data_IF_987600721653
#
_entry.id   IF_987600721653
#
_cell.length_a   1.000
_cell.length_b   1.000
_cell.length_c   1.000
_cell.angle_alpha   90.00
_cell.angle_beta   90.00
_cell.angle_gamma   90.00
#
_symmetry.space_group_name_H-M   'P 1'
#
loop_
_entity.id
_entity.type
_entity.pdbx_description
1 polymer ?
#
# COMPACT_ATOMS: atom_id res chain seq x y z
N UNK A 1 -2.19 10.01 -6.85
CA UNK A 1 -3.55 9.96 -7.34
C UNK A 1 -2.55 9.43 -8.69
N UNK A 2 -3.52 8.71 -9.14
CA UNK A 2 -2.50 8.00 -10.62
C UNK A 2 -3.26 8.67 -11.97
N UNK A 3 -2.41 8.69 -13.01
CA UNK A 3 -3.19 9.35 -13.82
C UNK A 3 -4.19 9.23 -15.11
N UNK A 4 -5.35 8.15 -14.39
CA UNK A 4 -6.42 7.73 -15.21
C UNK A 4 -7.65 8.28 -14.29
N UNK A 5 -6.90 8.27 -12.65
CA UNK A 5 -8.22 9.21 -12.02
C UNK A 5 -8.17 10.39 -12.22
N UNK A 6 -6.96 11.41 -12.58
CA UNK A 6 -6.99 12.52 -12.86
C UNK A 6 -7.61 12.87 -14.44
N UNK A 7 -8.05 12.10 -15.23
CA UNK A 7 -8.22 12.09 -16.54
C UNK A 7 -10.02 12.06 -16.81
N UNK A 8 -10.40 11.17 -15.11
CA UNK A 8 -11.73 10.50 -14.89
C UNK A 8 -12.30 12.42 -14.14
N UNK A 9 -11.71 12.85 -13.22
CA UNK A 9 -11.97 13.88 -12.23
C UNK A 9 -11.94 15.50 -13.56
N UNK A 10 -10.96 15.09 -14.42
CA UNK A 10 -11.11 16.26 -15.65
C UNK A 10 -12.46 16.12 -16.93
N UNK A 11 -12.91 14.90 -16.78
CA UNK A 11 -14.08 14.96 -17.96
C UNK A 11 -14.91 15.11 -16.87
N UNK A 12 -15.08 14.75 -15.86
CA UNK A 12 -16.26 15.43 -14.71
C UNK A 12 -16.45 16.78 -14.67
N UNK A 13 -15.51 17.14 -14.25
CA UNK A 13 -15.02 18.41 -14.60
C UNK A 13 -15.79 19.54 -15.35
N UNK A 14 -16.07 18.87 -16.83
CA UNK A 14 -15.58 19.60 -18.30
C UNK A 14 -17.09 19.42 -18.35
N UNK A 15 -17.97 17.78 -17.98
CA UNK A 15 -19.40 17.88 -18.44
C UNK A 15 -20.62 18.63 -17.21
N UNK A 16 -19.66 18.53 -15.59
CA UNK A 16 -20.42 18.82 -14.86
C UNK A 16 -20.26 20.03 -14.09
N UNK A 17 -18.67 20.76 -14.61
CA UNK A 17 -18.69 22.45 -13.66
C UNK A 17 -18.14 21.66 -12.10
N UNK A 18 -18.25 22.60 -11.55
CA UNK A 18 -17.50 22.76 -10.02
C UNK A 18 -19.14 22.47 -9.46
N UNK A 19 -19.36 21.09 -9.43
CA UNK A 19 -20.57 20.83 -8.67
C UNK A 19 -20.79 21.23 -7.00
N UNK A 20 -19.40 20.77 -6.48
CA UNK A 20 -18.82 21.30 -5.25
C UNK A 20 -18.36 22.32 -4.99
N UNK A 21 -17.95 23.15 -4.17
CA UNK A 21 -16.57 24.37 -4.14
C UNK A 21 -15.45 23.34 -3.47
N UNK A 22 -14.69 23.89 -3.29
CA UNK A 22 -13.25 24.12 -2.41
C UNK A 22 -13.29 24.79 -0.96
N UNK A 23 -13.33 24.02 -0.11
CA UNK A 23 -13.16 23.92 1.31
C UNK A 23 -12.05 25.38 1.64
N UNK A 24 -12.16 26.28 2.06
CA UNK A 24 -10.88 26.83 2.51
C UNK A 24 -11.07 27.69 3.86
N UNK A 25 -9.61 27.74 4.83
CA UNK A 25 -9.68 28.78 5.55
C UNK A 25 -9.04 29.96 5.27
N UNK A 26 -9.00 30.97 5.99
CA UNK A 26 -8.04 31.79 6.52
C UNK A 26 -6.83 31.19 7.43
N UNK A 27 -5.69 32.29 7.20
CA UNK A 27 -4.68 32.12 7.72
C UNK A 27 -3.81 33.42 8.19
N UNK A 28 -2.98 33.67 8.68
CA UNK A 28 -2.08 34.57 8.47
C UNK A 28 -1.75 35.25 7.45
N UNK A 29 -1.40 33.56 6.92
CA UNK A 29 -0.60 33.84 5.42
C UNK A 29 -1.50 33.79 4.17
N UNK A 30 -2.49 34.08 4.27
CA UNK A 30 -4.28 33.87 3.53
C UNK A 30 -4.76 32.94 3.30
N UNK A 31 -5.42 32.43 2.49
CA UNK A 31 -6.39 30.97 2.04
C UNK A 31 -5.50 29.61 2.29
N UNK A 32 -6.27 29.10 2.78
CA UNK A 32 -5.51 27.55 3.04
C UNK A 32 -7.10 26.54 2.32
N UNK A 33 -6.57 25.28 1.50
CA UNK A 33 -7.28 24.41 0.93
C UNK A 33 -7.34 23.51 2.24
N UNK A 34 -8.42 22.79 2.92
CA UNK A 34 -9.22 22.46 3.56
C UNK A 34 -9.35 20.44 3.41
N UNK A 35 -10.01 21.18 1.95
CA UNK A 35 -10.93 20.09 1.28
C UNK A 35 -11.23 20.07 -0.70
N UNK A 36 -10.68 19.23 -1.52
CA UNK A 36 -10.59 19.41 -2.85
C UNK A 36 -9.75 19.93 -3.58
N UNK A 37 -8.52 19.45 -3.46
CA UNK A 37 -7.25 19.69 -3.20
C UNK A 37 -6.87 19.55 -5.08
N UNK A 38 -7.40 18.21 -5.56
CA UNK A 38 -7.18 17.85 -6.85
C UNK A 38 -8.52 18.54 -7.28
N UNK A 39 -9.35 19.16 -7.22
CA UNK A 39 -10.43 20.00 -8.24
C UNK A 39 -9.63 21.26 -8.35
N UNK A 40 -8.71 21.71 -7.08
CA UNK A 40 -7.94 23.32 -7.66
C UNK A 40 -6.81 22.96 -8.27
N UNK A 41 -6.44 22.13 -8.15
CA UNK A 41 -5.11 21.60 -9.37
C UNK A 41 -5.60 21.77 -10.61
N UNK A 42 -6.62 20.96 -11.18
CA UNK A 42 -6.79 20.69 -12.32
C UNK A 42 -7.58 22.15 -12.89
N UNK A 43 -8.27 22.87 -11.88
CA UNK A 43 -8.92 23.94 -12.50
C UNK A 43 -7.54 25.20 -12.58
N UNK A 44 -6.56 24.80 -11.80
CA UNK A 44 -5.44 25.63 -12.01
C UNK A 44 -4.45 25.57 -12.99
N UNK A 45 -4.56 24.46 -13.76
CA UNK A 45 -3.35 23.65 -15.11
C UNK A 45 -4.50 24.15 -16.14
N UNK A 46 -6.07 23.85 -16.38
CA UNK A 46 -6.98 24.99 -17.06
C UNK A 46 -7.19 26.02 -17.13
N UNK A 47 -6.62 27.22 -16.03
CA UNK A 47 -7.04 28.52 -15.85
C UNK A 47 -8.17 28.64 -15.60
N UNK A 48 -8.46 27.78 -14.85
CA UNK A 48 -10.51 27.84 -14.62
C UNK A 48 -10.54 28.49 -13.03
N UNK A 49 -11.98 29.62 -13.06
CA UNK A 49 -12.21 29.62 -11.72
C UNK A 49 -12.84 28.72 -10.81
N UNK A 50 -12.41 28.25 -9.69
CA UNK A 50 -13.11 27.49 -9.10
C UNK A 50 -14.02 28.34 -7.58
N UNK A 51 -15.02 27.42 -7.29
CA UNK A 51 -15.84 28.63 -6.01
C UNK A 51 -15.52 27.72 -5.04
N UNK A 52 -15.10 28.64 -4.05
CA UNK A 52 -15.12 28.98 -2.63
C UNK A 52 -15.47 28.34 -1.83
N UNK A 53 -15.76 27.44 -0.55
CA UNK A 53 -16.10 27.68 0.40
C UNK A 53 -15.34 28.60 1.85
N UNK A 54 -15.15 29.46 2.29
CA UNK A 54 -14.21 29.91 3.14
C UNK A 54 -15.24 29.67 4.73
N UNK A 55 -14.61 28.97 5.48
CA UNK A 55 -14.56 28.91 6.56
C UNK A 55 -14.38 29.53 7.73
N UNK A 56 -12.95 30.65 7.63
CA UNK A 56 -13.27 32.02 8.24
C UNK A 56 -11.61 31.28 9.25
N UNK A 57 -11.28 31.92 10.24
CA UNK A 57 -10.11 31.77 11.00
C UNK A 57 -10.48 30.58 11.58
N UNK A 58 -10.27 29.42 11.46
CA UNK A 58 -10.26 28.42 12.25
C UNK A 58 -8.99 27.78 12.79
N UNK A 59 -8.64 27.11 13.93
CA UNK A 59 -7.40 26.35 14.65
C UNK A 59 -7.03 25.86 13.51
N UNK A 60 -5.69 25.16 13.66
CA UNK A 60 -5.06 24.19 12.98
C UNK A 60 -5.72 22.53 13.12
N UNK A 61 -5.62 22.15 14.59
CA UNK A 61 -6.89 20.98 14.94
C UNK A 61 -8.14 21.18 14.21
N UNK A 62 -9.15 22.05 14.38
CA UNK A 62 -9.85 21.97 13.99
C UNK A 62 -10.40 21.71 12.35
N UNK A 63 -9.32 22.35 11.43
CA UNK A 63 -9.49 22.70 10.14
C UNK A 63 -9.31 21.07 9.64
N UNK A 64 -7.71 20.31 10.54
CA UNK A 64 -7.29 18.77 10.07
C UNK A 64 -9.10 17.93 10.61
N UNK A 65 -9.65 18.58 11.42
CA UNK A 65 -11.11 17.77 11.83
C UNK A 65 -12.09 17.28 10.73
N UNK A 66 -12.21 18.67 10.10
CA UNK A 66 -13.03 18.70 9.12
C UNK A 66 -12.68 18.22 7.67
N UNK A 67 -11.15 18.24 7.54
CA UNK A 67 -10.31 17.27 6.37
C UNK A 67 -10.64 15.99 6.32
N UNK A 68 -10.40 15.78 7.39
CA UNK A 68 -10.76 14.09 7.68
C UNK A 68 -11.84 13.90 7.29
N UNK A 69 -13.27 14.66 7.71
CA UNK A 69 -14.56 14.34 8.13
C UNK A 69 -14.74 14.65 6.39
N UNK A 70 -14.07 15.27 5.53
CA UNK A 70 -14.65 15.12 4.43
C UNK A 70 -13.78 14.43 3.36
N UNK A 71 -12.78 13.82 3.58
CA UNK A 71 -11.94 12.70 3.36
C UNK A 71 -12.87 11.06 3.22
N UNK A 72 -12.97 11.14 4.78
CA UNK A 72 -14.43 10.02 5.08
C UNK A 72 -15.19 10.21 3.96
N UNK A 73 -16.15 11.06 3.52
CA UNK A 73 -17.47 11.33 3.03
C UNK A 73 -17.20 11.07 2.05
N UNK A 74 -16.23 11.46 0.89
CA UNK A 74 -15.86 11.71 0.08
C UNK A 74 -15.27 10.60 -0.70
N UNK A 75 -14.35 9.91 0.10
CA UNK A 75 -13.29 9.00 -0.28
C UNK A 75 -11.97 9.29 0.07
N UNK A 76 -11.02 8.29 -0.04
CA UNK A 76 -10.05 8.64 0.56
C UNK A 76 -8.63 7.92 -0.92
N UNK A 77 -8.48 9.44 -1.51
CA UNK A 77 -7.86 8.98 -3.24
C UNK A 77 -6.40 8.65 -2.27
N UNK A 78 -5.69 8.86 -1.60
CA UNK A 78 -4.30 8.25 -1.01
C UNK A 78 -4.57 7.88 0.38
N UNK A 79 -4.60 6.70 0.38
CA UNK A 79 -4.72 6.26 1.80
C UNK A 79 -3.27 6.53 2.50
N UNK A 80 -2.08 6.16 1.96
CA UNK A 80 -0.79 6.59 3.05
C UNK A 80 -1.16 8.03 3.92
N UNK A 81 -1.06 8.96 2.92
CA UNK A 81 -1.01 10.08 3.25
C UNK A 81 -2.33 10.42 4.15
N UNK A 82 -3.60 10.01 4.16
CA UNK A 82 -4.62 9.90 5.19
C UNK A 82 -4.43 9.53 6.15
N UNK A 83 -3.88 8.35 6.30
CA UNK A 83 -3.39 7.36 7.04
C UNK A 83 -1.95 8.29 8.28
N UNK A 84 -1.36 8.82 7.67
CA UNK A 84 -0.11 9.87 7.92
C UNK A 84 -0.85 10.90 8.92
N UNK A 85 -2.01 11.19 7.95
CA UNK A 85 -2.93 12.83 8.64
C UNK A 85 -3.35 12.27 9.69
N UNK A 86 -4.02 10.79 9.81
CA UNK A 86 -4.56 10.57 11.07
C UNK A 86 -3.80 10.17 11.98
N UNK A 87 -2.58 9.58 11.99
CA UNK A 87 -1.38 9.59 13.04
C UNK A 87 -0.94 11.17 13.72
N UNK A 88 -0.83 12.26 12.84
CA UNK A 88 -0.73 13.78 13.34
C UNK A 88 -1.65 14.30 14.02
N UNK A 89 -3.21 13.44 14.12
CA UNK A 89 -4.05 14.13 15.60
C UNK A 89 -3.63 12.87 16.23
N UNK A 90 -3.03 12.05 16.83
CA UNK A 90 -2.46 12.01 17.77
C UNK A 90 -3.64 11.13 18.52
N UNK A 91 -4.89 11.34 18.65
CA UNK A 91 -5.98 10.59 19.48
C UNK A 91 -7.00 9.75 18.60
N UNK A 92 -6.97 8.48 18.35
CA UNK A 92 -7.77 7.42 18.34
C UNK A 92 -8.89 7.95 18.65
N UNK A 93 -9.19 8.34 20.05
CA UNK A 93 -10.48 7.95 21.20
C UNK A 93 -11.48 9.74 20.60
N UNK A 94 -10.42 10.53 20.40
CA UNK A 94 -11.08 11.92 19.78
C UNK A 94 -11.70 11.36 18.44
N UNK A 95 -11.05 10.78 17.39
CA UNK A 95 -11.45 10.73 16.19
C UNK A 95 -12.68 9.14 15.96
N UNK A 96 -12.48 8.61 16.98
CA UNK A 96 -14.06 7.86 17.02
C UNK A 96 -15.33 8.68 16.69
N UNK A 97 -15.25 9.86 18.40
CA UNK A 97 -16.16 10.97 18.05
C UNK A 97 -16.84 10.97 17.14
N UNK A 98 -16.26 11.72 15.96
CA UNK A 98 -16.97 12.44 14.97
C UNK A 98 -16.52 11.33 13.64
N UNK A 99 -15.85 10.25 13.24
CA UNK A 99 -16.08 9.44 12.15
C UNK A 99 -16.43 8.03 12.20
N UNK A 100 -16.66 6.99 11.10
CA UNK A 100 -17.69 6.02 11.87
C UNK A 100 -16.31 4.92 11.82
N UNK A 101 -15.47 5.01 11.95
CA UNK A 101 -14.38 4.05 12.28
C UNK A 101 -14.09 3.09 13.75
N UNK A 102 -13.79 2.30 13.58
CA UNK A 102 -13.80 1.61 14.76
C UNK A 102 -12.16 1.68 15.40
N UNK A 103 -12.23 0.88 16.52
CA UNK A 103 -10.62 0.91 16.98
C UNK A 103 -9.71 0.38 15.93
N UNK A 104 -10.61 -1.02 15.27
CA UNK A 104 -10.05 -1.99 14.71
C UNK A 104 -9.74 -1.44 13.21
N UNK A 105 -10.10 -0.53 12.71
CA UNK A 105 -10.31 0.20 11.44
C UNK A 105 -9.00 1.52 11.25
N UNK A 106 -8.98 1.97 13.17
CA UNK A 106 -7.74 2.30 12.79
C UNK A 106 -6.52 1.83 12.65
N UNK A 107 -6.39 0.51 13.66
CA UNK A 107 -5.48 -0.44 13.92
C UNK A 107 -4.82 -1.06 12.82
N UNK A 108 -5.78 -1.14 11.57
CA UNK A 108 -5.96 -1.81 10.35
C UNK A 108 -4.77 -0.68 9.50
N UNK A 109 -5.56 0.67 9.33
CA UNK A 109 -4.92 1.55 8.57
C UNK A 109 -3.62 2.12 9.07
N UNK A 110 -3.55 2.31 10.43
CA UNK A 110 -2.23 2.34 11.15
C UNK A 110 -0.65 1.64 10.46
N UNK A 111 -1.63 -0.01 10.72
CA UNK A 111 -0.61 -1.31 10.50
C UNK A 111 0.39 -1.25 9.48
N UNK A 112 -1.10 -0.82 8.32
CA UNK A 112 -0.78 -0.59 6.66
C UNK A 112 0.14 0.46 6.64
N UNK A 113 0.26 1.76 7.19
CA UNK A 113 1.28 2.62 6.73
C UNK A 113 2.78 2.45 7.47
N UNK A 114 2.60 1.75 8.99
CA UNK A 114 4.03 1.23 9.98
C UNK A 114 4.75 0.04 8.15
N UNK A 115 3.60 -0.50 8.08
CA UNK A 115 4.50 -1.66 6.63
C UNK A 115 5.76 -0.99 5.91
N UNK A 116 4.77 0.04 5.44
CA UNK A 116 5.39 0.55 4.19
C UNK A 116 6.04 1.47 4.41
N UNK A 117 6.05 2.15 5.36
CA UNK A 117 7.38 2.90 6.08
C UNK A 117 8.42 2.08 6.43
N UNK A 118 8.51 1.04 6.84
CA UNK A 118 9.40 0.20 6.97
C UNK A 118 10.09 -0.64 5.43
N UNK A 119 9.21 -0.54 4.63
CA UNK A 119 9.79 -0.86 3.12
C UNK A 119 10.36 -0.30 2.83
N UNK A 120 10.23 1.38 3.15
CA UNK A 120 10.70 2.67 2.74
C UNK A 120 11.64 3.10 3.61
N UNK A 121 12.71 2.33 4.35
CA UNK A 121 13.51 2.59 5.09
C UNK A 121 14.60 3.77 4.42
N UNK A 122 14.39 4.87 4.45
CA UNK A 122 15.20 5.92 3.67
C UNK A 122 16.40 5.65 4.96
N UNK A 123 17.33 5.63 5.13
CA UNK A 123 18.65 6.33 5.61
C UNK A 123 18.73 7.22 5.39
N UNK A 124 18.34 8.09 6.55
CA UNK A 124 18.61 9.57 6.70
C UNK A 124 20.04 9.82 6.37
N UNK A 125 20.26 10.30 5.54
CA UNK A 125 21.56 11.25 5.11
C UNK A 125 21.12 12.08 4.23
N UNK A 126 20.25 12.88 4.74
CA UNK A 126 19.78 14.56 4.49
C UNK A 126 21.37 15.33 4.97
N UNK A 127 22.84 15.63 4.74
CA UNK A 127 23.54 16.41 4.57
C UNK A 127 24.69 15.98 3.37
N UNK A 128 24.91 16.09 2.12
CA UNK A 128 25.27 17.21 1.13
C UNK A 128 25.90 16.97 0.12
N UNK A 129 25.55 17.87 -0.64
CA UNK A 129 26.12 18.21 -2.25
C UNK A 129 26.39 17.17 -3.18
N UNK A 130 25.45 17.85 -4.33
CA UNK A 130 26.01 18.28 -5.50
C UNK A 130 25.69 16.61 -7.02
N UNK A 131 25.06 16.86 -7.60
CA UNK A 131 25.46 16.07 -9.07
C UNK A 131 25.81 15.59 -9.38
N UNK A 132 25.33 14.23 -10.09
CA UNK A 132 25.76 13.96 -11.37
C UNK A 132 25.24 12.43 -11.61
N UNK A 133 24.61 12.41 -12.15
CA UNK A 133 24.78 11.59 -13.99
C UNK A 133 24.26 9.81 -13.59
N UNK A 134 23.24 9.39 -14.00
CA UNK A 134 22.86 8.73 -14.90
C UNK A 134 23.65 7.54 -14.86
N UNK A 135 23.61 6.26 -14.47
CA UNK A 135 24.19 5.10 -14.59
C UNK A 135 22.74 4.13 -14.79
N UNK A 136 22.86 3.05 -15.26
CA UNK A 136 22.16 2.02 -16.22
C UNK A 136 21.21 1.04 -14.93
N UNK A 137 20.04 0.35 -15.13
CA UNK A 137 19.40 -0.09 -14.64
C UNK A 137 20.24 -1.35 -13.76
N UNK A 138 20.29 -0.97 -12.48
CA UNK A 138 20.59 -2.74 -11.87
C UNK A 138 19.32 -3.35 -11.64
N UNK A 139 19.46 -4.85 -12.42
CA UNK A 139 18.45 -5.83 -12.45
C UNK A 139 17.66 -6.10 -11.21
N UNK A 140 16.74 -5.12 -10.60
CA UNK A 140 15.89 -5.88 -9.60
C UNK A 140 16.01 -7.32 -9.55
N UNK A 141 16.28 -7.67 -8.67
CA UNK A 141 15.50 -9.45 -7.63
C UNK A 141 14.50 -9.54 -8.62
N UNK A 142 13.98 -10.50 -9.32
CA UNK A 142 12.87 -10.97 -9.43
C UNK A 142 12.11 -10.82 -8.30
N UNK A 143 10.53 -10.35 -8.26
CA UNK A 143 9.90 -10.42 -6.81
C UNK A 143 9.52 -12.00 -6.70
N UNK A 144 9.98 -12.58 -5.72
CA UNK A 144 9.60 -14.26 -5.28
C UNK A 144 8.27 -14.55 -4.65
N UNK A 145 7.61 -13.58 -4.14
CA UNK A 145 6.35 -13.35 -3.80
C UNK A 145 5.40 -12.69 -3.69
N UNK A 146 4.17 -12.83 -3.86
CA UNK A 146 2.60 -12.07 -4.12
C UNK A 146 1.71 -12.52 -3.34
N UNK A 147 1.14 -11.36 -2.52
CA UNK A 147 0.19 -11.41 -1.56
C UNK A 147 -1.14 -11.92 -2.43
N UNK A 148 -1.95 -12.82 -1.67
CA UNK A 148 -3.25 -13.45 -2.35
C UNK A 148 -4.27 -13.24 -0.95
N UNK A 149 -5.38 -12.40 -1.43
CA UNK A 149 -6.51 -11.93 -0.68
C UNK A 149 -7.84 -13.37 -1.11
N UNK A 150 -8.17 -14.60 -0.08
CA UNK A 150 -9.50 -14.85 -0.68
C UNK A 150 -10.48 -15.01 0.84
N UNK A 151 -11.70 -15.01 0.18
CA UNK A 151 -13.01 -15.45 1.03
C UNK A 151 -13.18 -16.85 1.17
N UNK A 152 -13.31 -17.08 2.42
CA UNK A 152 -12.98 -18.67 2.45
C UNK A 152 -14.28 -18.96 3.81
N UNK A 153 -15.76 -19.70 3.67
CA UNK A 153 -16.40 -19.74 4.15
C UNK A 153 -16.17 -20.09 6.02
N UNK A 154 -17.34 -19.97 6.84
CA UNK A 154 -16.70 -19.84 8.27
C UNK A 154 -16.38 -21.25 8.81
N UNK A 155 -16.72 -22.00 8.14
CA UNK A 155 -16.75 -23.57 8.71
C UNK A 155 -15.58 -23.69 8.07
N UNK A 156 -14.93 -23.53 7.07
CA UNK A 156 -13.95 -24.36 6.21
C UNK A 156 -12.35 -23.11 7.11
N UNK A 157 -13.25 -22.19 7.24
CA UNK A 157 -11.78 -21.28 7.60
C UNK A 157 -10.67 -22.07 9.12
N UNK A 158 -11.50 -22.15 10.05
CA UNK A 158 -10.94 -23.07 10.93
C UNK A 158 -10.10 -24.18 10.54
N UNK A 159 -10.68 -24.57 9.80
CA UNK A 159 -9.80 -26.18 8.90
C UNK A 159 -8.38 -25.96 8.08
N UNK A 160 -8.73 -24.85 7.75
CA UNK A 160 -7.30 -24.46 6.94
C UNK A 160 -6.30 -23.55 7.50
N UNK A 161 -6.49 -22.87 8.60
CA UNK A 161 -5.56 -22.09 9.49
C UNK A 161 -4.72 -23.47 9.90
N UNK A 162 -5.69 -24.88 10.82
CA UNK A 162 -5.00 -25.43 11.04
C UNK A 162 -4.27 -26.74 10.71
N UNK A 163 -4.94 -26.70 9.08
CA UNK A 163 -3.90 -27.30 7.85
C UNK A 163 -2.64 -26.91 7.74
N UNK A 164 -2.58 -25.67 7.78
CA UNK A 164 -1.50 -24.64 6.87
C UNK A 164 -0.69 -24.23 8.66
N UNK A 165 -0.73 -24.40 9.87
CA UNK A 165 0.11 -24.16 11.07
C UNK A 165 0.56 -25.97 11.26
N UNK A 166 -0.13 -27.10 10.84
CA UNK A 166 0.13 -28.54 11.03
C UNK A 166 1.47 -28.77 10.17
N UNK A 167 1.61 -27.78 8.53
CA UNK A 167 2.26 -27.92 7.47
C UNK A 167 3.84 -27.38 7.75
N UNK A 168 3.40 -25.95 8.43
CA UNK A 168 4.41 -25.30 8.81
C UNK A 168 5.71 -25.75 9.76
N UNK A 169 4.73 -26.45 10.65
CA UNK A 169 5.69 -27.48 11.60
C UNK A 169 6.37 -28.70 11.63
N UNK A 170 5.79 -29.37 10.11
CA UNK A 170 6.19 -30.41 9.97
C UNK A 170 7.35 -30.37 8.74
N UNK A 171 7.27 -29.26 7.96
CA UNK A 171 8.39 -29.07 6.95
C UNK A 171 9.17 -28.22 7.55
N UNK A 172 9.52 -27.72 8.78
CA UNK A 172 10.15 -26.46 9.79
C UNK A 172 10.44 -25.67 8.72
N UNK A 173 9.51 -24.74 8.33
CA UNK A 173 9.14 -23.49 7.75
C UNK A 173 8.96 -21.98 8.78
N UNK A 174 10.40 -22.20 9.18
CA UNK A 174 10.92 -20.95 10.10
C UNK A 174 11.42 -19.88 9.30
N UNK A 175 12.01 -20.03 8.28
CA UNK A 175 13.46 -18.82 8.31
C UNK A 175 12.41 -17.54 7.44
N UNK A 176 10.89 -17.35 7.16
CA UNK A 176 10.64 -16.26 6.51
C UNK A 176 9.99 -15.76 7.24
N UNK A 177 9.28 -14.66 6.98
CA UNK A 177 8.12 -13.72 7.65
C UNK A 177 6.70 -14.87 7.45
N UNK A 178 5.76 -14.85 8.39
CA UNK A 178 4.67 -15.71 8.59
C UNK A 178 3.73 -16.08 7.29
N UNK A 179 3.53 -14.89 6.42
CA UNK A 179 2.82 -14.88 5.45
C UNK A 179 3.35 -15.65 4.40
N UNK A 180 4.80 -15.51 4.50
CA UNK A 180 5.75 -16.49 3.12
C UNK A 180 5.33 -17.94 3.79
N UNK A 181 6.10 -18.23 5.55
CA UNK A 181 5.75 -19.38 5.63
C UNK A 181 4.32 -20.41 5.50
N UNK A 182 2.91 -19.29 5.58
CA UNK A 182 1.92 -19.77 5.10
C UNK A 182 1.60 -20.03 4.03
N UNK A 183 1.76 -19.28 2.70
CA UNK A 183 2.28 -19.13 1.28
C UNK A 183 2.97 -20.71 1.06
N UNK A 184 4.40 -20.71 1.58
CA UNK A 184 5.21 -21.71 1.15
C UNK A 184 4.19 -23.25 1.72
N UNK A 185 3.70 -23.46 3.17
CA UNK A 185 3.06 -24.55 3.52
C UNK A 185 1.58 -24.91 2.22
N UNK A 186 0.94 -23.75 1.96
CA UNK A 186 -0.02 -24.25 0.76
C UNK A 186 0.26 -24.33 -0.72
N UNK A 187 1.56 -24.43 -0.85
CA UNK A 187 1.93 -24.26 -1.87
C UNK A 187 2.33 -25.95 -1.61
N UNK A 188 2.92 -26.82 -0.61
CA UNK A 188 3.19 -27.92 -0.34
C UNK A 188 2.16 -28.97 -0.29
N UNK A 189 0.62 -27.92 0.31
CA UNK A 189 -0.31 -28.41 -0.09
C UNK A 189 -0.85 -29.27 -0.87
N UNK A 190 -1.05 -27.91 -1.91
CA UNK A 190 -1.63 -28.06 -3.50
C UNK A 190 -0.09 -29.37 -4.19
N UNK A 191 0.95 -29.64 -4.02
CA UNK A 191 2.02 -30.04 -4.65
C UNK A 191 1.28 -31.71 -4.07
N UNK A 192 1.57 -31.66 -2.76
CA UNK A 192 1.15 -33.18 -1.93
C UNK A 192 0.11 -33.30 -2.27
N UNK A 193 -1.35 -32.81 -2.48
CA UNK A 193 -2.53 -33.37 -3.51
C UNK A 193 -2.49 -33.49 -4.73
N UNK A 194 -1.56 -32.78 -5.58
CA UNK A 194 -1.43 -33.38 -7.14
C UNK A 194 -0.56 -34.51 -7.52
N UNK A 195 0.26 -34.62 -6.35
CA UNK A 195 0.73 -36.34 -6.29
C UNK A 195 -0.19 -37.30 -6.99
N UNK A 196 0.07 -38.05 -8.04
CA UNK A 196 -0.22 -39.47 -8.47
C UNK A 196 -0.36 -40.39 -7.25
N UNK A 197 -1.32 -40.73 -6.95
CA UNK A 197 -0.84 -42.43 -6.49
C UNK A 197 -0.12 -43.16 -7.47
N UNK A 198 1.16 -43.30 -7.73
CA UNK A 198 1.79 -44.57 -8.79
C UNK A 198 3.25 -43.87 -8.60
N UNK A 199 4.11 -45.15 -7.57
CA UNK A 199 5.27 -45.64 -8.18
C UNK A 199 6.54 -44.89 -9.18
N UNK A 200 7.60 -44.83 -8.61
CA UNK A 200 8.94 -44.84 -9.59
C UNK A 200 10.02 -44.62 -8.96
N UNK A 201 10.87 -45.37 -9.01
CA UNK A 201 12.34 -45.29 -8.62
C UNK A 201 13.17 -44.51 -10.22
N UNK A 202 14.14 -43.59 -9.52
CA UNK A 202 15.28 -43.17 -10.26
C UNK A 202 16.07 -41.89 -9.87
N UNK A 203 17.30 -42.83 -9.22
CA UNK A 203 18.09 -42.89 -10.05
C UNK A 203 18.40 -42.68 -10.99
N UNK A 204 19.17 -41.26 -11.07
CA UNK A 204 19.88 -40.59 -12.25
C UNK A 204 19.74 -39.16 -11.85
N UNK A 205 21.05 -38.29 -11.33
CA UNK A 205 21.61 -36.92 -11.54
C UNK A 205 23.15 -37.36 -11.91
N UNK A 206 23.75 -37.29 -12.95
CA UNK A 206 24.48 -36.01 -13.33
C UNK A 206 25.50 -35.69 -12.67
N UNK A 207 27.25 -35.54 -13.01
CA UNK A 207 27.19 -34.95 -14.51
C UNK A 207 28.75 -35.30 -14.28
N UNK A 208 29.26 -36.16 -15.14
CA UNK A 208 30.09 -35.84 -16.63
C UNK A 208 30.02 -33.75 -16.89
N UNK A 209 30.95 -33.13 -15.95
CA UNK A 209 32.27 -32.35 -16.45
C UNK A 209 33.20 -32.81 -15.76
N UNK A 210 34.25 -32.78 -16.52
CA UNK A 210 35.72 -32.03 -15.90
C UNK A 210 36.60 -32.51 -17.03
N UNK A 211 36.51 -31.04 -18.02
CA UNK A 211 37.61 -30.80 -18.46
C UNK A 211 39.03 -31.61 -19.37
N UNK A 212 38.86 -30.84 -21.06
CA UNK A 212 40.02 -31.00 -21.82
C UNK A 212 40.52 -29.95 -21.15
N UNK A 213 42.50 -30.73 -20.74
CA UNK A 213 43.59 -29.85 -21.05
C UNK A 213 44.09 -30.76 -21.42
N UNK A 214 44.94 -30.04 -22.67
CA UNK A 214 45.89 -30.05 -22.87
C UNK A 214 46.86 -31.40 -23.84
N UNK A 215 47.04 -30.89 -24.98
CA UNK A 215 47.66 -31.13 -26.10
C UNK A 215 50.12 -31.28 -25.17
N UNK A 216 50.34 -32.91 -25.76
CA UNK A 216 51.65 -32.94 -25.03
C UNK A 216 52.06 -34.13 -26.45
N UNK A 217 52.26 -33.86 -27.72
CA UNK A 217 53.38 -34.52 -28.07
C UNK A 217 53.12 -36.10 -28.67
#
# INVERSE_FOLDING_TARGET
MTPENEAKLEASLDRLGFFRPVIVRETDQGLQIIGGEHRWEIAKKKGLKVPIMNLGKISDRKAKEIGIADNERYGVDDTIAFAEFLKEMGDTADLQEFLPYTATDFADIFSSVDIALDDLDIEENFENSKEKEQEAPAAKAPKTHTIMRFKVPLGDAERITALIASTQKAHHLTGSDELTNAGDALVQLLLSSQAPAGEGTSEELDDLDDLELEDVQ
#
